data_IF_327585149213
#
_entry.id   IF_327585149213
#
_cell.length_a   1.000
_cell.length_b   1.000
_cell.length_c   1.000
_cell.angle_alpha   90.00
_cell.angle_beta   90.00
_cell.angle_gamma   90.00
#
_symmetry.space_group_name_H-M   'P 1'
#
loop_
_entity.id
_entity.type
_entity.pdbx_description
1 polymer ?
#
# COMPACT_ATOMS: atom_id res chain seq x y z
N UNK A 1 17.24 0.21 17.76
CA UNK A 1 17.84 0.60 17.37
C UNK A 1 17.71 0.58 16.13
N UNK A 2 17.22 1.77 15.17
CA UNK A 2 16.70 1.54 13.41
C UNK A 2 18.19 2.09 12.70
N UNK A 3 19.24 1.44 12.47
CA UNK A 3 20.30 2.03 11.50
C UNK A 3 19.96 1.75 10.02
N UNK A 4 19.44 3.24 9.72
CA UNK A 4 18.90 3.35 8.09
C UNK A 4 20.26 3.96 7.38
N UNK A 5 20.55 2.71 6.43
CA UNK A 5 21.98 2.57 5.35
C UNK A 5 21.04 3.95 4.49
N UNK A 6 21.07 5.29 4.38
CA UNK A 6 20.74 6.28 2.87
C UNK A 6 21.76 5.95 2.34
N UNK A 7 21.01 5.94 0.98
CA UNK A 7 21.79 5.97 -0.25
C UNK A 7 21.47 7.09 -1.27
N UNK A 8 21.76 8.49 -1.56
CA UNK A 8 21.67 9.78 -2.19
C UNK A 8 22.13 9.21 -4.02
N UNK A 9 21.26 8.28 -4.31
CA UNK A 9 21.53 9.34 -6.23
C UNK A 9 19.95 8.84 -6.75
N UNK A 10 19.63 10.03 -7.13
CA UNK A 10 18.49 10.03 -7.22
C UNK A 10 17.73 10.32 -8.95
N UNK A 11 18.56 10.08 -9.53
CA UNK A 11 18.08 9.94 -11.29
C UNK A 11 17.99 8.54 -11.84
N UNK A 12 17.05 7.41 -11.05
CA UNK A 12 17.46 6.26 -12.21
C UNK A 12 16.89 5.24 -11.44
N UNK A 13 16.39 5.08 -10.56
CA UNK A 13 16.69 3.79 -9.65
C UNK A 13 15.58 3.58 -8.71
N UNK A 14 14.57 2.95 -9.36
CA UNK A 14 13.10 2.58 -8.19
C UNK A 14 13.88 1.26 -7.51
N UNK A 15 14.21 1.87 -5.93
CA UNK A 15 14.70 0.91 -5.58
C UNK A 15 13.29 0.43 -4.64
N UNK A 16 13.46 -0.84 -4.42
CA UNK A 16 12.62 -2.02 -4.17
C UNK A 16 13.03 -2.39 -2.57
N UNK A 17 12.48 -1.60 -1.41
CA UNK A 17 13.10 -2.40 0.18
C UNK A 17 12.52 -3.61 0.64
N UNK A 18 12.61 -4.56 0.88
CA UNK A 18 12.17 -5.82 1.12
C UNK A 18 12.75 -5.76 2.79
N UNK A 19 11.68 -5.44 3.61
CA UNK A 19 11.56 -5.79 5.28
C UNK A 19 10.81 -6.87 5.42
N UNK A 20 11.70 -7.50 6.07
CA UNK A 20 11.17 -8.88 6.60
C UNK A 20 11.46 -8.54 8.42
N UNK A 21 10.03 -8.42 9.33
CA UNK A 21 9.95 -8.40 10.45
C UNK A 21 11.01 -8.68 11.36
N UNK A 22 11.73 -10.20 11.40
CA UNK A 22 12.14 -10.97 11.95
C UNK A 22 14.21 -11.14 11.76
N UNK A 23 14.23 -9.43 11.48
CA UNK A 23 15.79 -9.04 11.59
C UNK A 23 16.96 -9.45 10.61
N UNK A 24 16.26 -9.88 9.03
CA UNK A 24 16.87 -9.61 8.16
C UNK A 24 16.75 -8.98 6.89
N UNK A 25 17.77 -8.28 6.60
CA UNK A 25 17.65 -7.03 5.53
C UNK A 25 18.03 -7.41 4.08
N UNK A 26 17.20 -7.98 3.53
CA UNK A 26 17.68 -8.31 1.98
C UNK A 26 17.16 -6.87 0.96
N UNK A 27 18.18 -6.34 0.92
CA UNK A 27 18.14 -5.12 -0.74
C UNK A 27 18.12 -5.98 -1.65
N UNK A 28 17.06 -6.46 -2.77
CA UNK A 28 16.74 -6.91 -3.48
C UNK A 28 16.63 -5.79 -4.75
N UNK A 29 17.42 -5.19 -5.77
CA UNK A 29 16.96 -4.70 -6.77
C UNK A 29 16.70 -5.09 -7.75
N UNK A 30 15.03 -4.93 -7.87
CA UNK A 30 14.31 -5.65 -8.79
C UNK A 30 14.34 -4.55 -10.02
N UNK A 31 15.20 -4.38 -11.46
CA UNK A 31 14.89 -4.02 -12.24
C UNK A 31 13.67 -3.80 -12.88
N UNK A 32 13.23 -3.04 -13.59
CA UNK A 32 12.14 -2.37 -14.09
C UNK A 32 11.48 -3.44 -14.66
N UNK A 33 10.27 -3.96 -14.21
CA UNK A 33 9.25 -5.28 -14.86
C UNK A 33 8.87 -4.85 -15.72
N UNK A 34 9.46 -5.07 -17.40
CA UNK A 34 8.91 -4.60 -18.50
C UNK A 34 7.48 -5.90 -18.64
N UNK A 35 6.51 -4.96 -19.23
CA UNK A 35 5.04 -6.06 -19.20
C UNK A 35 5.21 -7.52 -19.31
N UNK A 36 6.46 -8.02 -20.63
CA UNK A 36 6.51 -9.29 -20.83
C UNK A 36 6.47 -10.20 -19.59
N UNK A 37 6.89 -9.46 -17.99
CA UNK A 37 7.13 -10.16 -16.97
C UNK A 37 6.19 -10.16 -15.85
N UNK A 38 4.87 -9.55 -16.17
CA UNK A 38 3.87 -9.75 -15.31
C UNK A 38 3.27 -10.99 -15.55
N UNK A 39 2.33 -11.51 -14.49
CA UNK A 39 1.41 -12.14 -14.73
C UNK A 39 0.27 -11.60 -15.41
N UNK A 40 -0.64 -13.07 -16.03
CA UNK A 40 -1.27 -13.38 -16.49
C UNK A 40 -2.73 -12.01 -15.96
N UNK A 41 -3.65 -11.53 -16.61
CA UNK A 41 -4.87 -10.59 -16.17
C UNK A 41 -5.54 -11.41 -15.71
N UNK A 42 -6.36 -10.74 -14.36
CA UNK A 42 -7.12 -11.73 -13.62
C UNK A 42 -8.10 -11.11 -12.91
N UNK A 43 -9.61 -11.16 -12.92
CA UNK A 43 -10.33 -10.20 -12.22
C UNK A 43 -10.40 -10.72 -10.89
N UNK A 44 -11.25 -9.84 -10.28
CA UNK A 44 -11.34 -9.92 -8.69
C UNK A 44 -12.59 -11.02 -8.27
N UNK A 45 -12.19 -12.32 -7.77
CA UNK A 45 -13.29 -13.11 -7.37
C UNK A 45 -14.20 -12.62 -6.02
N UNK A 46 -13.70 -11.34 -5.07
CA UNK A 46 -14.38 -10.66 -4.41
C UNK A 46 -14.62 -9.29 -3.96
N UNK A 47 -15.22 -8.46 -4.11
CA UNK A 47 -15.24 -6.98 -4.17
C UNK A 47 -16.77 -6.48 -3.02
N UNK A 48 -16.36 -5.50 -2.36
CA UNK A 48 -17.16 -4.58 -1.76
C UNK A 48 -17.19 -3.24 -1.26
N UNK A 49 -18.18 -2.91 -0.23
CA UNK A 49 -17.66 -1.51 0.54
C UNK A 49 -17.80 -2.02 1.70
N UNK A 50 -16.43 -1.39 2.13
CA UNK A 50 -16.79 -1.42 3.97
C UNK A 50 -17.06 0.13 4.41
N UNK A 51 -17.49 -0.02 5.40
CA UNK A 51 -18.00 1.55 6.18
C UNK A 51 -16.96 1.57 6.88
N UNK A 52 -16.20 2.63 6.83
CA UNK A 52 -14.88 2.99 7.96
C UNK A 52 -15.33 4.60 8.85
N UNK A 53 -16.28 4.99 8.63
CA UNK A 53 -16.77 6.08 9.31
C UNK A 53 -18.02 6.91 9.18
N UNK A 54 -18.65 7.22 9.56
CA UNK A 54 -20.44 8.14 9.33
C UNK A 54 -20.02 8.36 7.89
N UNK A 55 -18.76 9.11 7.51
CA UNK A 55 -18.86 10.09 5.96
C UNK A 55 -18.51 8.44 5.09
N UNK A 56 -17.29 7.90 5.33
CA UNK A 56 -16.47 7.43 4.33
C UNK A 56 -17.00 5.62 4.22
N UNK A 57 -17.07 5.40 2.97
CA UNK A 57 -17.29 3.62 3.27
C UNK A 57 -16.13 3.28 1.99
N UNK A 58 -14.82 2.80 1.95
CA UNK A 58 -13.63 2.33 1.24
C UNK A 58 -14.38 0.93 0.27
N UNK A 59 -13.93 1.34 -1.05
CA UNK A 59 -14.01 0.17 -1.69
C UNK A 59 -12.97 -0.82 -1.49
N UNK A 60 -12.75 -1.96 -1.94
CA UNK A 60 -11.95 -3.19 -1.52
C UNK A 60 -12.69 -4.17 -2.93
N UNK A 61 -11.20 -4.96 -2.85
CA UNK A 61 -11.74 -6.20 -3.89
C UNK A 61 -10.32 -7.57 -3.57
N UNK A 62 -10.73 -8.65 -3.47
CA UNK A 62 -9.60 -9.68 -3.76
C UNK A 62 -9.71 -10.52 -4.73
N UNK A 63 -8.20 -11.11 -5.12
CA UNK A 63 -7.71 -11.58 -6.41
C UNK A 63 -7.24 -13.09 -6.18
N UNK A 64 -6.80 -13.95 -7.46
CA UNK A 64 -5.98 -15.01 -7.19
C UNK A 64 -6.93 -16.13 -6.11
N UNK A 65 -5.64 -16.82 -5.40
CA UNK A 65 -5.82 -18.00 -4.58
C UNK A 65 -6.39 -17.46 -3.20
N UNK A 66 -7.30 -18.21 -2.63
CA UNK A 66 -8.02 -17.76 -1.32
C UNK A 66 -7.43 -18.14 -0.14
N UNK A 67 -6.67 -19.47 -0.46
CA UNK A 67 -5.72 -20.01 0.78
C UNK A 67 -4.42 -19.74 0.67
N UNK A 68 -3.79 -19.25 -0.29
CA UNK A 68 -2.59 -17.91 -1.02
C UNK A 68 -1.94 -17.30 0.82
N UNK A 69 -0.84 -16.87 0.38
CA UNK A 69 -0.57 -15.73 1.21
C UNK A 69 -1.07 -14.27 0.91
N UNK A 70 -1.54 -14.32 2.15
CA UNK A 70 -2.37 -12.73 2.34
C UNK A 70 -1.80 -11.67 1.48
N UNK A 71 -2.16 -10.88 0.77
CA UNK A 71 -0.66 -9.40 0.15
C UNK A 71 -2.10 -8.38 0.13
N UNK A 72 -1.37 -7.25 0.84
CA UNK A 72 -2.46 -5.94 0.92
C UNK A 72 -1.52 -5.00 -0.35
N UNK A 73 -1.93 -4.61 -1.08
CA UNK A 73 -1.72 -3.19 -1.76
C UNK A 73 -2.39 -1.86 -1.42
N UNK A 74 -0.68 -1.14 -1.69
CA UNK A 74 -1.74 -0.37 -0.79
C UNK A 74 -1.39 1.44 -2.14
N UNK A 75 -2.05 1.41 -2.71
CA UNK A 75 -1.65 2.64 -3.74
C UNK A 75 -1.84 3.95 -3.57
N UNK A 76 -0.38 4.21 -4.20
CA UNK A 76 0.05 5.69 -4.17
C UNK A 76 -1.04 7.11 -4.06
N UNK A 77 -0.48 7.98 -4.46
CA UNK A 77 -0.69 9.64 -4.47
C UNK A 77 -0.91 10.09 -3.67
N UNK A 78 -0.98 11.04 -3.12
CA UNK A 78 -2.74 10.52 -2.31
C UNK A 78 -3.69 10.48 -3.68
N UNK A 79 -4.40 9.65 -3.23
CA UNK A 79 -6.09 9.79 -3.76
C UNK A 79 -5.75 9.23 -5.78
N UNK A 80 -4.36 8.30 -5.64
CA UNK A 80 -4.42 7.44 -7.51
C UNK A 80 -5.31 6.76 -7.46
N UNK A 81 -6.05 5.83 -6.15
CA UNK A 81 -6.79 4.63 -6.43
C UNK A 81 -6.32 3.13 -6.40
N UNK A 82 -6.54 2.30 -6.64
CA UNK A 82 -6.56 0.97 -6.92
C UNK A 82 -6.46 0.68 -8.55
N UNK A 83 -5.54 -0.34 -9.05
CA UNK A 83 -5.56 -0.27 -10.75
C UNK A 83 -5.50 -1.61 -10.81
N UNK A 84 -6.09 -2.41 -12.12
CA UNK A 84 -6.25 -3.81 -12.31
C UNK A 84 -4.57 -4.53 -12.49
N UNK A 85 -3.90 -3.48 -13.12
CA UNK A 85 -2.22 -3.62 -12.87
C UNK A 85 -1.10 -4.08 -11.87
N UNK A 86 -2.20 -3.84 -10.64
CA UNK A 86 -1.80 -4.41 -9.49
C UNK A 86 -1.70 -5.82 -9.18
N UNK A 87 -2.62 -6.27 -9.82
CA UNK A 87 -2.97 -7.53 -9.16
C UNK A 87 -2.12 -8.34 -10.34
N UNK A 88 -1.02 -8.00 -11.12
CA UNK A 88 -0.29 -8.96 -12.08
C UNK A 88 1.05 -9.39 -11.85
N UNK A 89 1.19 -8.07 -10.35
CA UNK A 89 2.66 -8.09 -9.99
C UNK A 89 2.91 -9.29 -9.20
N UNK A 90 1.71 -10.20 -8.53
CA UNK A 90 1.98 -11.53 -8.00
C UNK A 90 1.21 -12.70 -8.26
N UNK A 91 1.90 -13.37 -8.57
CA UNK A 91 1.45 -15.15 -8.76
C UNK A 91 0.22 -15.51 -8.10
N UNK A 92 -1.05 -15.28 -9.07
CA UNK A 92 -2.63 -15.54 -8.61
C UNK A 92 -2.52 -16.80 -7.83
N UNK A 93 -1.96 -18.13 -8.67
CA UNK A 93 -2.10 -19.59 -7.37
C UNK A 93 -1.74 -19.76 -5.86
N UNK A 94 -0.50 -18.12 -6.01
CA UNK A 94 0.57 -18.46 -4.35
C UNK A 94 -0.39 -17.96 -3.59
N UNK A 95 -1.06 -16.27 -4.11
CA UNK A 95 -1.46 -14.93 -3.03
C UNK A 95 -3.01 -15.04 -3.54
N UNK A 96 -3.28 -14.47 -2.23
CA UNK A 96 -4.51 -13.69 -1.99
C UNK A 96 -4.27 -12.05 -2.05
N UNK A 97 -4.57 -11.93 -2.92
CA UNK A 97 -4.02 -10.28 -3.45
C UNK A 97 -5.39 -9.37 -3.14
N UNK A 98 -5.33 -8.37 -1.87
CA UNK A 98 -6.50 -7.54 -1.36
C UNK A 98 -5.90 -6.15 -2.26
N UNK A 99 -6.59 -5.35 -2.83
CA UNK A 99 -6.85 -4.31 -2.95
C UNK A 99 -7.80 -3.25 -2.38
N UNK A 100 -7.65 -1.83 -2.00
CA UNK A 100 -8.38 -1.07 -1.85
C UNK A 100 -8.11 0.45 -2.16
N UNK A 101 -9.73 1.58 -2.37
CA UNK A 101 -9.24 2.63 -2.86
C UNK A 101 -9.55 3.15 -1.14
N UNK A 102 -8.35 4.16 -0.97
CA UNK A 102 -8.41 4.84 0.26
C UNK A 102 -9.53 5.77 -0.18
N UNK A 103 -9.92 6.56 1.40
CA UNK A 103 -10.84 7.42 1.36
C UNK A 103 -10.48 9.11 0.49
N UNK A 104 -11.84 9.08 -0.27
CA UNK A 104 -12.10 10.44 -1.31
C UNK A 104 -11.47 9.73 -2.82
N UNK A 105 -11.19 8.46 -3.07
CA UNK A 105 -10.48 8.52 -4.30
C UNK A 105 -10.86 6.78 -5.00
N UNK A 106 -11.07 6.99 -6.08
CA UNK A 106 -11.04 5.57 -7.07
C UNK A 106 -12.77 5.45 -6.95
N UNK A 107 -13.03 4.44 -6.47
CA UNK A 107 -14.38 3.68 -6.09
C UNK A 107 -14.91 3.80 -5.04
N UNK A 108 -14.11 4.45 -3.78
CA UNK A 108 -14.64 4.59 -2.63
C UNK A 108 -15.32 5.91 -1.86
N UNK A 109 -16.06 5.84 -1.25
CA UNK A 109 -17.39 6.91 -1.56
C UNK A 109 -17.33 7.42 0.03
N UNK A 110 -17.69 8.99 -0.16
CA UNK A 110 -17.88 10.02 -1.06
C UNK A 110 -16.97 10.12 -1.97
N UNK A 111 -16.43 10.85 -2.95
CA UNK A 111 -15.56 11.03 -4.01
C UNK A 111 -14.86 12.24 -3.87
N UNK A 112 -13.82 12.29 -3.67
CA UNK A 112 -13.03 13.86 -3.54
C UNK A 112 -13.31 14.28 -1.78
N UNK A 113 -13.94 13.72 -1.18
CA UNK A 113 -14.28 14.06 0.59
C UNK A 113 -12.99 13.97 0.97
N UNK A 114 -12.41 15.05 1.54
CA UNK A 114 -11.72 15.52 2.57
C UNK A 114 -11.40 15.44 4.10
N UNK A 115 -13.23 15.63 4.25
CA UNK A 115 -13.11 15.44 6.45
C UNK A 115 -13.17 14.07 6.72
N UNK A 116 -12.57 13.66 7.52
CA UNK A 116 -11.97 12.74 8.42
C UNK A 116 -10.92 12.22 7.18
N UNK A 117 -9.96 12.56 6.88
CA UNK A 117 -9.84 11.65 6.06
C UNK A 117 -7.51 12.26 5.98
N UNK A 118 -7.34 12.10 7.30
CA UNK A 118 -5.81 12.29 7.50
C UNK A 118 -5.21 10.61 7.64
N UNK A 119 -4.15 11.02 7.56
CA UNK A 119 -3.15 10.03 7.54
C UNK A 119 -3.36 8.56 8.68
N UNK A 120 -4.24 9.16 9.72
CA UNK A 120 -4.81 8.31 11.09
C UNK A 120 -5.35 7.22 10.78
N UNK A 121 -6.61 8.41 10.10
CA UNK A 121 -7.65 7.62 9.67
C UNK A 121 -7.42 6.76 8.22
N UNK A 122 -6.64 6.83 7.29
CA UNK A 122 -6.41 5.56 6.42
C UNK A 122 -5.44 4.82 6.90
N UNK A 123 -4.77 4.50 7.70
CA UNK A 123 -3.95 3.64 8.63
C UNK A 123 -4.81 2.73 9.59
N UNK A 124 -6.16 3.21 9.93
CA UNK A 124 -7.16 2.88 11.01
C UNK A 124 -8.15 2.18 9.66
N UNK A 125 -8.30 2.28 8.46
CA UNK A 125 -9.13 2.07 7.44
C UNK A 125 -7.89 0.54 7.36
N UNK A 126 -7.05 0.64 7.23
CA UNK A 126 -6.23 -0.73 7.12
C UNK A 126 -6.40 -1.61 7.39
N UNK A 127 -6.37 -1.28 9.21
CA UNK A 127 -6.62 -2.31 10.33
C UNK A 127 -8.21 -2.93 10.41
N UNK A 128 -9.07 -2.00 10.09
CA UNK A 128 -10.82 -2.28 9.80
C UNK A 128 -11.42 -3.56 8.49
N UNK A 129 -10.47 -2.51 7.43
CA UNK A 129 -10.23 -3.84 6.29
C UNK A 129 -9.60 -5.67 6.16
N UNK A 130 -8.67 -5.51 7.52
CA UNK A 130 -7.92 -6.62 7.83
C UNK A 130 -8.96 -7.22 8.20
N UNK A 131 -9.63 -6.82 9.98
CA UNK A 131 -10.68 -7.50 10.52
C UNK A 131 -11.88 -7.91 9.97
N UNK A 132 -12.11 -6.97 9.03
CA UNK A 132 -13.65 -7.11 7.89
C UNK A 132 -13.61 -8.97 7.34
N UNK A 133 -12.18 -8.55 6.53
CA UNK A 133 -11.52 -9.99 5.59
C UNK A 133 -11.68 -11.06 6.46
N UNK A 134 -11.10 -10.94 7.59
CA UNK A 134 -10.70 -11.82 8.90
C UNK A 134 -9.41 -12.66 8.34
N UNK A 135 -8.53 -11.68 8.38
CA UNK A 135 -7.25 -11.68 7.70
C UNK A 135 -6.04 -11.70 9.03
N UNK A 136 -5.66 -12.84 9.42
CA UNK A 136 -5.01 -12.44 10.70
C UNK A 136 -3.61 -11.81 10.85
N UNK A 137 -2.67 -11.84 9.63
CA UNK A 137 -1.39 -10.92 9.60
C UNK A 137 -1.33 -10.74 7.49
N UNK A 138 -0.54 -9.67 7.13
CA UNK A 138 -0.05 -9.89 6.24
C UNK A 138 1.05 -9.37 5.47
N UNK A 139 1.35 -9.98 4.14
CA UNK A 139 2.30 -9.32 3.44
C UNK A 139 1.61 -8.00 3.09
N UNK A 140 2.73 -6.61 2.97
CA UNK A 140 2.27 -5.42 2.65
C UNK A 140 2.74 -4.65 1.54
N UNK A 141 2.41 -4.53 0.08
CA UNK A 141 2.92 -3.79 -0.90
C UNK A 141 2.58 -2.60 -1.03
N UNK A 142 3.43 -1.41 -1.22
CA UNK A 142 2.98 -0.03 -0.73
C UNK A 142 4.53 0.70 -2.09
N UNK A 143 3.09 1.35 -3.11
CA UNK A 143 4.13 2.26 -3.79
C UNK A 143 4.21 3.92 -3.24
N UNK A 144 5.19 4.69 -3.67
CA UNK A 144 5.15 5.82 -3.84
C UNK A 144 4.14 6.28 -1.96
N UNK A 145 3.17 7.29 -2.02
CA UNK A 145 1.93 7.43 -0.58
C UNK A 145 2.29 6.44 -0.33
N UNK A 146 1.92 5.32 -0.53
CA UNK A 146 1.41 3.78 -0.10
C UNK A 146 2.57 3.29 0.59
N UNK A 147 3.92 3.64 0.38
CA UNK A 147 4.78 3.07 0.78
C UNK A 147 4.66 3.55 2.77
N UNK A 148 4.91 5.17 2.35
CA UNK A 148 4.55 5.55 3.71
C UNK A 148 3.22 5.25 4.84
N UNK A 149 2.00 4.87 4.13
CA UNK A 149 1.02 4.17 4.69
C UNK A 149 1.51 2.53 5.12
N UNK A 150 2.12 2.14 4.57
CA UNK A 150 2.75 0.79 5.15
C UNK A 150 3.76 0.74 6.49
N UNK A 151 4.39 1.66 5.90
CA UNK A 151 5.56 1.53 6.91
C UNK A 151 4.79 2.42 8.54
N UNK A 152 3.98 3.64 8.46
CA UNK A 152 3.27 3.90 9.34
C UNK A 152 2.13 2.94 9.99
N UNK A 153 1.50 2.34 9.19
CA UNK A 153 0.84 0.74 9.85
C UNK A 153 1.62 -0.66 10.32
N UNK A 154 2.70 -0.87 9.21
CA UNK A 154 3.39 -1.57 10.21
C UNK A 154 4.45 -1.14 12.10
N UNK A 155 4.26 0.17 12.09
CA UNK A 155 4.79 0.64 13.09
C UNK A 155 3.51 0.55 14.39
N UNK A 156 2.50 0.99 14.06
CA UNK A 156 1.11 0.98 14.46
C UNK A 156 0.92 -0.40 15.01
N UNK A 157 1.14 -1.18 13.90
CA UNK A 157 0.43 -2.58 13.75
C UNK A 157 1.46 -4.13 13.85
N UNK A 158 2.43 -4.09 14.66
CA UNK A 158 3.62 -4.71 14.02
C UNK A 158 3.65 -6.19 14.08
N UNK A 159 2.52 -6.86 14.87
CA UNK A 159 2.17 -8.32 15.12
C UNK A 159 0.98 -8.62 13.60
N UNK A 160 0.92 -7.55 12.38
CA UNK A 160 0.07 -7.82 11.70
C UNK A 160 0.49 -7.91 10.37
N UNK A 161 1.84 -7.61 10.20
CA UNK A 161 2.92 -7.76 9.01
C UNK A 161 3.91 -8.27 9.38
N UNK A 162 3.76 -9.15 8.43
CA UNK A 162 4.91 -10.76 7.75
C UNK A 162 5.90 -10.24 7.17
N UNK A 163 6.00 -9.42 6.28
CA UNK A 163 6.71 -8.32 5.47
C UNK A 163 6.23 -7.18 5.17
N UNK A 164 7.03 -6.52 4.48
CA UNK A 164 7.17 -5.16 3.60
C UNK A 164 7.78 -5.57 2.00
N UNK A 165 7.01 -4.69 1.21
CA UNK A 165 7.72 -4.34 -0.47
C UNK A 165 7.45 -3.22 -0.45
N UNK A 166 8.49 -2.09 -0.87
CA UNK A 166 8.36 -0.60 -0.77
C UNK A 166 8.77 -0.42 -1.82
N UNK A 167 7.61 0.54 -3.02
CA UNK A 167 8.83 1.12 -3.98
C UNK A 167 8.59 2.42 -3.93
N UNK A 168 9.31 3.17 -4.33
CA UNK A 168 9.63 4.49 -4.52
C UNK A 168 9.03 5.22 -2.84
N UNK A 169 9.98 4.65 -2.37
CA UNK A 169 9.56 5.14 -0.47
C UNK A 169 9.20 6.91 -0.83
N UNK A 170 8.28 7.24 -0.12
CA UNK A 170 8.41 8.43 -0.29
C UNK A 170 7.86 8.55 1.64
N UNK A 171 9.12 9.29 1.76
CA UNK A 171 9.35 9.45 3.72
C UNK A 171 9.19 11.31 3.42
N UNK A 172 8.04 11.49 3.97
CA UNK A 172 7.77 12.49 4.38
C UNK A 172 9.07 13.47 5.14
N UNK A 173 10.25 13.47 4.25
CA UNK A 173 11.55 13.71 4.40
C UNK A 173 10.77 15.44 4.92
N UNK A 174 11.98 16.37 5.34
CA UNK A 174 12.49 17.79 6.02
C UNK A 174 11.89 18.60 4.80
N UNK A 175 12.23 18.48 3.18
CA UNK A 175 11.90 18.74 1.75
C UNK A 175 10.22 18.94 1.74
N UNK A 176 9.48 18.00 2.30
CA UNK A 176 8.03 18.38 2.44
C UNK A 176 7.18 18.87 3.15
N UNK A 177 8.23 18.95 4.13
CA UNK A 177 7.73 20.19 5.38
C UNK A 177 7.85 21.50 4.85
N UNK A 178 8.85 21.66 4.34
CA UNK A 178 9.00 23.72 3.92
C UNK A 178 7.79 23.39 2.66
N UNK A 179 7.76 22.81 1.70
CA UNK A 179 6.78 23.01 0.60
C UNK A 179 5.48 23.72 1.04
N UNK A 180 4.66 23.65 1.98
CA UNK A 180 3.70 24.09 2.31
C UNK A 180 3.54 25.26 3.01
N UNK A 181 4.69 25.79 2.70
CA UNK A 181 5.31 27.80 3.41
C UNK A 181 5.55 28.38 2.30
N UNK A 182 5.35 28.41 0.95
CA UNK A 182 5.50 28.58 0.32
C UNK A 182 4.01 28.84 -0.31
N UNK A 183 3.21 30.00 -0.46
CA UNK A 183 1.95 30.46 -0.69
C UNK A 183 2.28 30.44 -2.08
N UNK A 184 1.40 29.42 -2.99
CA UNK A 184 0.83 29.69 -4.68
C UNK A 184 -0.02 30.98 -4.80
N UNK A 185 0.84 31.83 -5.11
CA UNK A 185 0.25 33.43 -5.60
C UNK A 185 0.14 32.90 -7.08
#
# INVERSE_FOLDING_TARGET
MITGLFFSDLYNFKCLLLVNINFEFEINYIYRMKEKNLFPSIEPREKGFLQVSKIHSIYWERSGNPKGKKILVIHGGPGGGSQPRYRRYFNPEKFDIVQFDQRGCGSSRPFSELRENTTGDLVDDIEKLRVNLKIDSWHLFGGSWGSTLALIYAIKNPSRVLSMTLRGIFSVSYTHLTLPTTPYV
#
